data_IF_955684781080
#
_entry.id   IF_955684781080
#
_cell.length_a   1.000
_cell.length_b   1.000
_cell.length_c   1.000
_cell.angle_alpha   90.00
_cell.angle_beta   90.00
_cell.angle_gamma   90.00
#
_symmetry.space_group_name_H-M   'P 1'
#
loop_
_entity.id
_entity.type
_entity.pdbx_description
1 polymer ?
#
# COMPACT_ATOMS: atom_id res chain seq x y z
N UNK A 1 -12.47 -13.80 32.94
CA UNK A 1 -12.72 -14.50 31.95
C UNK A 1 -11.19 -15.18 31.62
N UNK A 2 -11.22 -16.41 31.85
CA UNK A 2 -10.02 -17.38 31.31
C UNK A 2 -10.06 -17.34 30.19
N UNK A 3 -9.10 -17.03 29.58
CA UNK A 3 -9.34 -17.28 27.85
C UNK A 3 -9.10 -19.20 27.50
N UNK A 4 -10.28 -18.62 26.68
CA UNK A 4 -10.60 -20.47 26.31
C UNK A 4 -9.40 -21.12 25.35
N UNK A 5 -9.00 -22.07 25.34
CA UNK A 5 -7.78 -22.39 24.50
C UNK A 5 -8.05 -22.71 23.21
N UNK A 6 -7.49 -22.49 22.43
CA UNK A 6 -7.03 -22.41 21.30
C UNK A 6 -6.61 -23.75 20.42
N UNK A 7 -6.73 -23.83 19.06
CA UNK A 7 -6.68 -24.75 18.39
C UNK A 7 -4.62 -24.87 18.22
N UNK A 8 -3.85 -23.93 18.34
CA UNK A 8 -2.81 -23.30 18.23
C UNK A 8 -2.01 -24.12 19.26
N UNK A 9 -2.59 -23.79 20.60
CA UNK A 9 -2.27 -23.09 21.86
C UNK A 9 -2.05 -24.89 22.09
N UNK A 10 -3.31 -25.72 21.69
CA UNK A 10 -3.43 -26.99 22.09
C UNK A 10 -2.36 -28.11 21.25
N UNK A 11 -2.18 -27.45 19.55
CA UNK A 11 -1.17 -28.01 19.03
C UNK A 11 0.21 -28.30 19.42
N UNK A 12 0.63 -27.26 20.03
CA UNK A 12 1.92 -26.75 20.69
C UNK A 12 2.17 -27.41 22.00
N UNK A 13 0.69 -27.87 22.65
CA UNK A 13 0.94 -28.95 23.68
C UNK A 13 0.76 -30.20 23.75
N UNK A 14 0.32 -30.45 22.66
CA UNK A 14 0.28 -32.01 22.17
C UNK A 14 1.16 -33.11 22.90
N UNK A 15 2.54 -32.77 22.30
CA UNK A 15 3.68 -33.66 22.58
C UNK A 15 3.71 -33.92 24.58
N UNK A 16 3.41 -32.87 25.43
CA UNK A 16 3.57 -32.79 26.38
C UNK A 16 2.37 -33.48 27.06
N UNK A 17 1.20 -33.36 26.37
CA UNK A 17 -0.12 -33.98 26.88
C UNK A 17 -0.28 -35.44 26.85
N UNK A 18 0.83 -35.91 25.28
CA UNK A 18 1.03 -37.39 25.73
C UNK A 18 2.11 -38.29 26.06
N UNK A 19 3.15 -37.38 26.95
CA UNK A 19 4.02 -37.61 27.47
C UNK A 19 3.97 -37.74 29.04
N UNK A 20 2.25 -37.21 29.46
CA UNK A 20 1.85 -36.93 30.31
C UNK A 20 2.56 -36.17 31.69
N UNK A 21 3.24 -34.80 30.83
CA UNK A 21 3.95 -33.97 31.30
C UNK A 21 3.15 -32.50 32.13
N UNK A 22 1.95 -32.73 31.43
CA UNK A 22 1.33 -31.39 31.81
C UNK A 22 0.89 -30.95 33.15
N UNK A 23 0.34 -30.07 33.80
CA UNK A 23 -0.25 -29.80 34.74
C UNK A 23 -1.49 -29.98 34.97
N UNK A 24 -1.96 -30.49 35.99
CA UNK A 24 -3.17 -30.83 36.03
C UNK A 24 -4.52 -29.53 35.39
N UNK A 25 -4.16 -28.35 35.73
CA UNK A 25 -4.96 -27.63 34.98
C UNK A 25 -4.94 -27.26 33.69
N UNK A 26 -3.65 -27.48 32.54
CA UNK A 26 -3.61 -28.02 31.40
C UNK A 26 -4.38 -28.94 31.34
N UNK A 27 -3.95 -29.98 31.58
CA UNK A 27 -5.09 -31.15 31.07
C UNK A 27 -6.87 -30.73 31.25
N UNK A 28 -7.05 -30.37 32.47
CA UNK A 28 -8.44 -29.93 32.32
C UNK A 28 -9.23 -28.83 31.04
N UNK A 29 -7.98 -27.87 31.01
CA UNK A 29 -7.70 -27.02 30.01
C UNK A 29 -8.04 -27.32 28.21
N UNK A 30 -7.36 -28.32 28.50
CA UNK A 30 -7.44 -29.73 27.18
C UNK A 30 -8.48 -30.20 26.97
N UNK A 31 -8.75 -31.12 28.09
CA UNK A 31 -9.94 -31.26 27.43
C UNK A 31 -11.60 -30.77 27.63
N UNK A 32 -11.26 -29.32 28.28
CA UNK A 32 -12.23 -28.97 27.60
C UNK A 32 -12.00 -28.91 25.92
N UNK A 33 -11.28 -27.89 25.76
CA UNK A 33 -11.04 -27.88 24.59
C UNK A 33 -11.17 -29.23 23.39
N UNK A 34 -10.81 -30.32 23.96
CA UNK A 34 -11.63 -31.54 22.96
C UNK A 34 -12.82 -31.89 23.24
N UNK A 35 -13.43 -31.22 24.15
CA UNK A 35 -14.96 -31.47 24.50
C UNK A 35 -15.33 -30.76 23.09
N UNK A 36 -14.77 -29.25 22.69
CA UNK A 36 -15.50 -28.84 22.28
C UNK A 36 -14.92 -28.18 20.50
N UNK A 37 -13.71 -28.96 20.17
CA UNK A 37 -13.03 -29.24 18.68
C UNK A 37 -12.74 -30.70 18.61
N UNK A 38 -13.78 -30.96 17.64
CA UNK A 38 -13.58 -32.75 17.00
C UNK A 38 -12.46 -32.60 16.40
N UNK A 39 -11.36 -31.92 15.75
CA UNK A 39 -10.29 -31.68 15.07
C UNK A 39 -9.14 -31.88 15.82
N UNK A 40 -8.95 -31.38 16.57
CA UNK A 40 -7.81 -31.38 17.65
C UNK A 40 -8.04 -32.91 18.82
N UNK A 41 -9.83 -33.93 18.63
CA UNK A 41 -9.65 -34.61 19.45
C UNK A 41 -9.27 -35.69 18.23
N UNK A 42 -9.71 -36.05 17.47
CA UNK A 42 -9.12 -36.82 16.21
C UNK A 42 -7.34 -36.55 15.96
N UNK A 43 -6.53 -35.51 16.46
CA UNK A 43 -5.22 -35.35 15.90
C UNK A 43 -4.93 -36.08 17.30
N UNK A 44 -5.18 -36.10 18.94
CA UNK A 44 -4.73 -36.82 20.12
C UNK A 44 -4.86 -38.40 19.96
N UNK A 45 -6.22 -38.89 18.74
CA UNK A 45 -6.69 -39.76 18.80
C UNK A 45 -5.71 -40.81 18.19
N UNK A 46 -5.48 -40.01 17.06
CA UNK A 46 -4.22 -40.65 16.39
C UNK A 46 -3.34 -40.04 16.70
N UNK A 47 -2.34 -39.74 17.37
CA UNK A 47 -1.03 -39.56 17.97
C UNK A 47 -0.91 -40.15 19.23
N UNK A 48 -1.79 -40.38 19.77
CA UNK A 48 -2.17 -41.82 21.25
C UNK A 48 -2.16 -42.99 20.16
N UNK A 49 -2.10 -43.54 18.89
CA UNK A 49 -2.45 -44.49 18.71
C UNK A 49 -3.28 -45.00 18.44
N UNK A 50 -4.73 -44.33 19.24
CA UNK A 50 -6.06 -44.83 19.28
C UNK A 50 -6.70 -44.67 17.77
N UNK A 51 -6.23 -44.17 17.03
CA UNK A 51 -6.93 -43.57 15.72
C UNK A 51 -7.31 -45.46 14.96
N UNK A 52 -8.13 -45.38 13.74
CA UNK A 52 -8.64 -46.69 13.83
C UNK A 52 -7.69 -46.86 12.69
N UNK A 53 -7.11 -48.47 13.23
CA UNK A 53 -6.36 -49.46 12.31
C UNK A 53 -6.84 -48.95 10.36
N UNK A 54 -5.64 -48.21 9.81
CA UNK A 54 -5.39 -48.28 8.53
C UNK A 54 -5.73 -49.45 7.99
N UNK A 55 -6.23 -49.96 7.17
CA UNK A 55 -6.50 -50.98 6.45
C UNK A 55 -5.25 -50.82 5.32
N UNK A 56 -4.80 -51.67 4.92
CA UNK A 56 -3.36 -51.80 3.53
C UNK A 56 -3.81 -50.80 2.67
N UNK A 57 -4.59 -50.50 2.14
CA UNK A 57 -5.33 -49.30 1.13
C UNK A 57 -4.97 -48.06 2.04
N UNK A 58 -5.62 -47.67 2.99
CA UNK A 58 -5.63 -46.55 3.73
C UNK A 58 -3.69 -46.11 4.35
N UNK A 59 -3.07 -47.14 4.76
CA UNK A 59 -1.86 -47.10 5.17
C UNK A 59 -0.67 -46.62 3.40
N UNK A 60 -1.59 -47.13 2.44
CA UNK A 60 -0.42 -46.83 1.12
C UNK A 60 -1.18 -45.09 1.02
N UNK A 61 -2.14 -44.99 1.01
CA UNK A 61 -2.74 -43.71 0.69
C UNK A 61 -2.64 -42.42 2.03
N UNK A 62 -2.40 -42.86 3.27
CA UNK A 62 -1.77 -41.94 4.34
C UNK A 62 -0.14 -41.77 3.80
N UNK A 63 0.53 -42.89 3.16
CA UNK A 63 2.09 -42.99 3.10
C UNK A 63 2.36 -41.91 1.38
N UNK A 64 1.44 -41.65 0.60
CA UNK A 64 1.71 -41.14 -0.51
C UNK A 64 1.57 -39.84 -0.58
N UNK A 65 0.34 -39.43 1.16
CA UNK A 65 -0.13 -38.12 1.03
C UNK A 65 1.11 -37.14 2.39
N UNK A 66 1.39 -38.30 3.21
CA UNK A 66 2.74 -38.11 4.11
C UNK A 66 3.90 -37.12 2.61
N UNK A 67 4.13 -38.35 1.86
CA UNK A 67 5.57 -38.37 0.88
C UNK A 67 5.40 -36.83 0.27
N UNK A 68 4.04 -36.47 -0.57
CA UNK A 68 3.56 -35.56 -0.78
C UNK A 68 3.73 -34.24 -0.54
N UNK A 69 3.51 -34.32 1.18
CA UNK A 69 3.81 -32.81 1.68
C UNK A 69 5.11 -32.93 2.18
N UNK A 70 5.53 -33.61 2.97
CA UNK A 70 7.16 -33.87 3.26
C UNK A 70 8.21 -33.91 1.95
N UNK A 71 8.02 -34.69 1.05
CA UNK A 71 8.65 -35.04 0.19
C UNK A 71 8.68 -33.27 -0.79
N UNK A 72 8.23 -32.48 -0.26
CA UNK A 72 8.72 -31.45 -1.31
C UNK A 72 8.17 -31.58 -2.29
N UNK A 73 8.57 -30.08 -3.66
CA UNK A 73 8.19 -30.40 -5.16
C UNK A 73 9.48 -31.27 -5.62
N UNK A 74 9.27 -32.58 -5.70
CA UNK A 74 10.51 -33.48 -6.04
C UNK A 74 11.25 -33.02 -7.84
N UNK A 75 9.86 -32.30 -8.75
CA UNK A 75 10.47 -31.70 -9.97
C UNK A 75 11.30 -30.40 -9.35
N UNK A 76 10.93 -30.00 -9.04
CA UNK A 76 11.36 -28.34 -8.74
C UNK A 76 12.71 -28.41 -8.00
N UNK A 77 13.23 -29.48 -6.72
CA UNK A 77 14.58 -29.77 -6.71
C UNK A 77 15.52 -30.36 -7.97
N UNK A 78 14.50 -31.49 -8.67
CA UNK A 78 15.34 -31.80 -9.54
C UNK A 78 16.12 -30.83 -10.51
N UNK A 79 15.46 -30.38 -11.00
CA UNK A 79 15.10 -29.08 -11.82
C UNK A 79 16.30 -28.15 -11.94
N UNK A 80 15.76 -27.98 -10.45
CA UNK A 80 17.45 -26.72 -10.13
C UNK A 80 18.85 -27.64 -10.58
N UNK A 81 18.62 -28.90 -9.98
CA UNK A 81 20.05 -29.39 -10.13
C UNK A 81 19.78 -30.15 -11.56
N UNK A 82 19.41 -29.81 -12.08
CA UNK A 82 19.60 -30.47 -14.35
C UNK A 82 20.67 -30.12 -14.96
N UNK A 83 20.83 -28.73 -14.79
CA UNK A 83 21.92 -28.01 -15.74
C UNK A 83 23.31 -28.73 -14.85
N UNK A 84 23.02 -29.13 -13.59
CA UNK A 84 24.26 -29.85 -12.87
C UNK A 84 24.85 -30.62 -13.14
N UNK A 85 23.69 -31.90 -13.73
CA UNK A 85 23.54 -32.97 -13.98
C UNK A 85 24.24 -33.15 -15.36
N UNK A 86 23.23 -32.48 -16.42
CA UNK A 86 23.53 -32.07 -17.64
C UNK A 86 25.65 -31.34 -18.07
N UNK A 87 25.74 -31.02 -17.10
CA UNK A 87 27.30 -30.72 -17.34
C UNK A 87 28.26 -31.60 -16.08
N UNK A 88 27.87 -32.33 -15.73
CA UNK A 88 28.26 -33.48 -14.69
C UNK A 88 28.94 -33.19 -13.38
N UNK A 89 28.70 -31.66 -13.63
CA UNK A 89 29.32 -31.40 -12.15
C UNK A 89 28.79 -31.77 -10.43
N UNK A 90 27.59 -32.04 -10.67
CA UNK A 90 27.06 -32.78 -9.59
C UNK A 90 27.95 -33.74 -8.63
N UNK A 91 27.98 -33.59 -7.23
CA UNK A 91 28.08 -34.63 -6.44
C UNK A 91 27.72 -36.22 -6.68
N UNK A 92 28.42 -37.73 -6.80
CA UNK A 92 27.67 -38.59 -6.79
C UNK A 92 26.48 -39.01 -5.89
N UNK A 93 26.02 -38.36 -4.91
CA UNK A 93 24.86 -38.50 -4.02
C UNK A 93 23.71 -37.68 -4.86
N UNK A 94 23.89 -36.44 -5.36
CA UNK A 94 23.18 -35.48 -5.74
C UNK A 94 22.74 -35.87 -7.11
N UNK A 95 23.73 -36.76 -8.25
CA UNK A 95 23.60 -37.05 -9.64
C UNK A 95 22.31 -38.36 -9.31
N UNK A 96 22.78 -39.58 -8.46
CA UNK A 96 22.04 -40.40 -8.25
C UNK A 96 20.27 -39.96 -7.92
N UNK A 97 20.57 -39.15 -7.12
CA UNK A 97 18.91 -38.70 -6.72
C UNK A 97 18.39 -38.28 -8.39
N UNK A 98 18.75 -37.28 -8.74
CA UNK A 98 18.30 -36.92 -9.95
C UNK A 98 18.45 -38.02 -11.18
N UNK A 99 18.86 -38.61 -10.68
CA UNK A 99 19.19 -39.89 -11.63
C UNK A 99 17.53 -40.63 -11.42
N UNK A 100 17.88 -40.82 -10.45
CA UNK A 100 16.36 -41.85 -10.31
C UNK A 100 15.41 -41.07 -10.65
N UNK A 101 15.00 -39.75 -9.98
CA UNK A 101 13.92 -38.70 -10.48
C UNK A 101 14.18 -38.74 -12.13
N UNK A 102 15.16 -38.66 -12.97
CA UNK A 102 14.88 -38.49 -14.23
C UNK A 102 14.31 -39.71 -15.00
N UNK A 103 14.32 -41.11 -14.52
CA UNK A 103 14.24 -41.97 -14.67
C UNK A 103 12.77 -42.63 -14.85
N UNK A 104 12.14 -41.83 -13.64
CA UNK A 104 10.78 -42.02 -13.20
C UNK A 104 9.39 -41.00 -13.45
N UNK A 105 10.25 -39.63 -14.25
CA UNK A 105 9.57 -38.62 -14.10
C UNK A 105 9.82 -37.70 -16.13
N UNK A 106 8.67 -38.14 -16.46
CA UNK A 106 8.92 -38.21 -18.47
C UNK A 106 9.14 -36.67 -18.71
N UNK A 107 8.47 -35.74 -17.82
CA UNK A 107 8.95 -34.41 -18.01
C UNK A 107 10.16 -33.94 -17.64
N UNK A 108 10.66 -34.24 -16.14
CA UNK A 108 11.89 -33.90 -16.13
C UNK A 108 13.19 -34.65 -17.09
N UNK A 109 12.68 -35.73 -17.46
CA UNK A 109 14.01 -36.75 -18.90
C UNK A 109 13.60 -36.05 -20.07
N UNK A 110 12.52 -35.07 -20.66
CA UNK A 110 12.47 -33.99 -22.01
C UNK A 110 13.26 -33.10 -21.36
N UNK A 111 13.45 -32.42 -20.14
CA UNK A 111 14.04 -31.43 -19.88
C UNK A 111 15.92 -32.12 -20.26
N UNK A 112 16.25 -32.87 -19.36
CA UNK A 112 17.48 -33.30 -19.30
C UNK A 112 18.19 -33.59 -20.40
N UNK A 113 17.45 -33.90 -21.27
CA UNK A 113 17.53 -34.31 -22.81
C UNK A 113 17.64 -33.10 -23.90
N UNK A 114 16.74 -32.54 -23.64
CA UNK A 114 16.71 -30.62 -24.19
C UNK A 114 18.50 -30.45 -23.62
N UNK A 115 18.78 -30.65 -22.55
CA UNK A 115 20.07 -29.92 -22.22
C UNK A 115 20.90 -30.10 -22.54
N UNK A 116 21.28 -31.54 -22.55
CA UNK A 116 22.23 -32.64 -23.18
C UNK A 116 22.59 -31.69 -24.75
N UNK A 117 21.57 -32.06 -25.52
CA UNK A 117 21.10 -31.74 -27.30
C UNK A 117 21.90 -30.22 -26.96
N UNK A 118 21.35 -29.39 -26.24
CA UNK A 118 21.82 -27.54 -26.29
C UNK A 118 23.76 -27.41 -25.76
N UNK A 119 24.18 -28.52 -24.59
CA UNK A 119 25.05 -28.62 -24.18
C UNK A 119 26.25 -29.25 -25.30
N UNK A 120 25.61 -29.79 -26.33
CA UNK A 120 26.53 -30.93 -27.34
C UNK A 120 26.48 -29.49 -28.52
N UNK A 121 25.98 -28.27 -28.54
CA UNK A 121 25.71 -27.81 -29.70
C UNK A 121 26.79 -26.47 -29.43
N UNK A 122 26.48 -26.11 -27.93
CA UNK A 122 26.80 -24.63 -27.78
C UNK A 122 28.45 -24.31 -27.56
N UNK A 123 29.37 -25.19 -27.74
CA UNK A 123 31.16 -24.94 -28.21
C UNK A 123 30.96 -24.60 -29.52
N UNK A 124 30.10 -25.68 -30.37
CA UNK A 124 30.28 -24.89 -31.51
C UNK A 124 29.75 -23.49 -32.07
N UNK A 125 28.62 -22.46 -31.20
CA UNK A 125 28.57 -21.39 -31.49
C UNK A 125 29.67 -20.39 -31.07
N UNK A 126 30.47 -20.53 -30.09
CA UNK A 126 31.41 -20.28 -29.31
C UNK A 126 32.32 -19.71 -30.29
N UNK A 127 32.77 -20.34 -31.58
CA UNK A 127 34.12 -20.29 -32.29
C UNK A 127 33.13 -18.97 -33.83
N UNK A 128 31.66 -19.01 -33.86
CA UNK A 128 31.13 -17.79 -34.45
C UNK A 128 31.38 -16.91 -34.53
N UNK A 129 32.10 -15.68 -35.19
CA UNK A 129 31.85 -14.26 -34.77
C UNK A 129 30.69 -13.64 -35.34
N UNK A 130 30.12 -13.34 -34.40
CA UNK A 130 28.58 -12.79 -34.90
C UNK A 130 29.05 -11.42 -35.73
N UNK A 131 27.96 -11.07 -36.64
CA UNK A 131 28.15 -9.89 -37.47
C UNK A 131 27.81 -8.44 -36.51
N UNK A 132 28.33 -7.49 -36.44
CA UNK A 132 28.47 -6.15 -35.68
C UNK A 132 26.97 -5.74 -35.11
N UNK A 133 26.01 -5.77 -35.94
CA UNK A 133 24.81 -5.45 -35.69
C UNK A 133 24.09 -6.95 -34.63
N UNK A 134 24.54 -7.81 -34.97
CA UNK A 134 23.61 -8.83 -34.68
C UNK A 134 23.19 -8.56 -32.58
N UNK A 135 24.57 -8.34 -31.88
CA UNK A 135 24.75 -7.85 -30.56
C UNK A 135 23.39 -6.88 -30.02
N UNK A 136 23.72 -6.08 -30.86
CA UNK A 136 22.46 -4.94 -30.60
C UNK A 136 21.24 -5.31 -30.66
N UNK A 137 20.70 -6.05 -32.17
CA UNK A 137 19.55 -6.89 -32.43
C UNK A 137 19.03 -7.62 -31.45
N UNK A 138 19.82 -8.38 -30.74
CA UNK A 138 19.42 -9.69 -29.80
C UNK A 138 19.23 -8.94 -28.36
N UNK A 139 20.25 -7.51 -28.21
CA UNK A 139 19.59 -6.69 -27.06
C UNK A 139 18.46 -6.39 -26.71
N UNK A 140 18.31 -5.94 -28.23
CA UNK A 140 17.48 -5.06 -28.09
C UNK A 140 15.79 -6.14 -28.73
N UNK A 141 16.03 -7.24 -28.69
CA UNK A 141 14.67 -7.87 -29.08
C UNK A 141 14.60 -9.02 -27.82
N UNK A 142 15.90 -9.29 -26.83
CA UNK A 142 15.46 -9.85 -25.36
C UNK A 142 15.81 -9.11 -24.26
N UNK A 143 16.45 -7.89 -24.45
CA UNK A 143 15.62 -6.77 -23.46
C UNK A 143 14.21 -6.96 -24.16
N UNK A 144 13.68 -8.02 -23.01
CA UNK A 144 11.96 -7.38 -22.03
C UNK A 144 12.55 -6.53 -21.27
N UNK A 145 13.49 -5.47 -21.51
CA UNK A 145 13.13 -4.44 -19.96
C UNK A 145 12.00 -3.90 -20.61
N UNK A 146 11.22 -3.93 -19.06
CA UNK A 146 9.85 -3.15 -19.04
C UNK A 146 10.29 -1.47 -19.22
N UNK A 147 10.22 -1.02 -20.22
CA UNK A 147 10.11 0.70 -20.46
C UNK A 147 10.47 0.97 -19.27
N UNK A 148 11.48 1.90 -19.20
CA UNK A 148 12.04 1.84 -17.59
C UNK A 148 11.02 2.83 -16.80
N UNK A 149 10.37 2.44 -16.07
CA UNK A 149 9.64 2.74 -15.76
C UNK A 149 9.41 4.06 -14.98
N UNK A 150 8.34 4.91 -15.83
CA UNK A 150 8.78 6.81 -15.76
C UNK A 150 8.83 7.23 -14.42
N UNK A 151 9.04 8.66 -14.56
CA UNK A 151 9.64 8.80 -13.02
C UNK A 151 8.25 8.87 -11.87
N UNK A 152 7.24 8.53 -12.33
CA UNK A 152 5.89 8.46 -11.69
C UNK A 152 5.86 7.19 -11.27
N UNK A 153 6.02 6.30 -12.64
CA UNK A 153 6.76 4.73 -12.11
C UNK A 153 7.08 4.52 -11.01
N UNK A 154 8.46 4.92 -10.89
CA UNK A 154 9.44 4.88 -9.84
C UNK A 154 8.61 5.18 -8.69
N UNK A 155 8.27 6.99 -8.54
CA UNK A 155 7.50 7.15 -7.37
C UNK A 155 6.25 6.27 -6.91
N UNK A 156 5.36 5.43 -7.66
CA UNK A 156 4.75 4.30 -7.17
C UNK A 156 5.02 3.40 -6.59
N UNK A 157 5.82 2.68 -7.07
CA UNK A 157 6.55 1.53 -6.65
C UNK A 157 7.32 2.06 -5.21
N UNK A 158 8.04 3.25 -5.08
CA UNK A 158 8.34 3.49 -3.79
C UNK A 158 7.42 3.71 -2.96
N UNK A 159 6.49 4.70 -3.39
CA UNK A 159 5.06 4.94 -2.39
C UNK A 159 4.43 3.50 -1.90
N UNK A 160 4.47 2.23 -2.99
CA UNK A 160 4.03 1.03 -2.69
C UNK A 160 4.70 0.63 -1.42
N UNK A 161 5.91 0.39 -1.75
CA UNK A 161 7.01 -0.22 -0.41
C UNK A 161 6.82 0.59 0.11
N UNK A 162 6.27 2.29 0.74
CA UNK A 162 6.14 2.98 2.03
C UNK A 162 5.43 2.64 2.59
N UNK A 163 3.99 2.53 1.93
CA UNK A 163 2.38 1.95 2.70
C UNK A 163 2.82 0.54 3.38
N UNK A 164 3.47 -0.04 3.12
CA UNK A 164 3.55 -1.72 4.14
C UNK A 164 4.11 -1.41 5.13
N UNK A 165 4.54 0.01 5.37
CA UNK A 165 5.56 0.26 6.99
C UNK A 165 4.31 0.96 7.84
N UNK A 166 4.37 0.64 9.35
CA UNK A 166 3.16 0.92 10.03
C UNK A 166 3.58 2.11 10.53
N UNK A 167 4.57 2.59 10.11
CA UNK A 167 4.77 3.89 10.61
C UNK A 167 4.86 5.28 9.50
N UNK A 168 4.60 4.38 8.38
CA UNK A 168 3.90 5.47 7.21
C UNK A 168 3.06 6.89 6.77
N UNK A 169 1.93 6.11 7.56
CA UNK A 169 0.16 6.75 8.04
C UNK A 169 0.87 8.20 8.67
N UNK A 170 1.96 8.27 9.55
CA UNK A 170 2.26 9.09 10.78
C UNK A 170 3.01 10.00 9.55
N UNK A 171 4.03 9.61 9.25
CA UNK A 171 5.11 10.60 8.49
C UNK A 171 4.22 11.20 7.28
N UNK A 172 3.24 10.39 6.57
CA UNK A 172 2.81 11.19 5.58
C UNK A 172 1.19 12.29 5.96
N UNK A 173 0.91 12.27 7.44
CA UNK A 173 0.20 13.20 7.98
C UNK A 173 0.99 13.86 8.55
N UNK A 174 2.15 14.14 9.37
CA UNK A 174 3.30 15.13 9.60
C UNK A 174 3.57 16.01 8.29
N UNK A 175 3.95 15.28 7.12
CA UNK A 175 4.67 16.49 6.21
C UNK A 175 3.31 16.56 5.48
N UNK A 176 2.05 16.39 4.96
CA UNK A 176 0.66 17.05 4.83
C UNK A 176 0.61 18.11 6.54
N UNK A 177 0.42 18.09 7.00
CA UNK A 177 0.12 18.98 7.77
C UNK A 177 0.78 19.69 7.76
N UNK A 178 2.44 19.98 7.67
CA UNK A 178 3.82 20.68 7.37
C UNK A 178 3.41 21.53 6.31
N UNK A 179 2.88 21.07 5.19
CA UNK A 179 2.44 21.65 3.92
C UNK A 179 1.40 22.39 4.20
N UNK A 180 0.46 21.80 4.86
CA UNK A 180 -0.56 22.64 4.79
C UNK A 180 -0.55 24.10 5.88
N UNK A 181 0.34 24.30 6.71
CA UNK A 181 0.54 25.22 7.71
C UNK A 181 1.83 25.82 6.52
N UNK A 182 2.59 25.60 6.12
CA UNK A 182 2.85 26.58 4.92
C UNK A 182 2.18 27.29 3.91
N UNK A 183 1.13 26.74 3.38
CA UNK A 183 0.17 27.08 2.22
C UNK A 183 -0.42 28.03 3.19
N UNK A 184 -1.40 27.17 4.26
CA UNK A 184 -2.35 28.43 5.39
C UNK A 184 -1.88 28.97 6.24
N UNK A 185 -0.33 28.32 6.69
CA UNK A 185 0.01 28.95 8.12
C UNK A 185 1.02 30.26 7.57
N UNK A 186 1.05 30.74 6.44
CA UNK A 186 1.60 32.16 6.18
C UNK A 186 0.72 33.14 6.26
N UNK A 187 -0.47 33.41 6.83
CA UNK A 187 -1.25 34.15 6.76
C UNK A 187 -0.76 35.86 6.67
N UNK A 188 0.60 36.02 7.59
CA UNK A 188 0.39 37.12 8.19
C UNK A 188 1.23 37.80 7.22
N UNK A 189 1.57 37.67 5.52
CA UNK A 189 1.68 38.33 4.85
C UNK A 189 0.46 38.74 3.69
N UNK A 190 -0.89 37.50 3.52
CA UNK A 190 -1.80 37.84 3.38
C UNK A 190 -2.83 38.66 4.32
N UNK A 191 -2.71 38.83 5.40
CA UNK A 191 -3.22 39.80 6.12
C UNK A 191 -2.60 41.32 6.60
N UNK A 192 -1.22 41.43 6.27
CA UNK A 192 -0.40 42.46 6.32
C UNK A 192 -1.19 43.10 5.39
N UNK A 193 -1.32 42.53 4.25
CA UNK A 193 -1.51 43.43 3.08
C UNK A 193 -2.84 43.55 2.88
N UNK A 194 -4.02 43.38 3.30
CA UNK A 194 -4.89 43.32 3.96
C UNK A 194 -5.29 44.90 4.72
N UNK A 195 -4.47 44.21 5.82
CA UNK A 195 -4.38 45.11 6.90
C UNK A 195 -4.41 46.37 6.77
N UNK A 196 -3.06 47.01 5.68
CA UNK A 196 -2.48 47.88 4.98
C UNK A 196 -3.70 48.35 4.35
N UNK A 197 -4.32 47.69 3.62
CA UNK A 197 -5.46 47.89 2.48
C UNK A 197 -6.79 48.61 3.33
N UNK A 198 -7.07 47.76 4.06
CA UNK A 198 -8.14 48.47 5.22
C UNK A 198 -7.82 49.83 5.58
N UNK A 199 -6.65 49.96 6.63
CA UNK A 199 -6.42 50.93 6.92
C UNK A 199 -6.04 52.45 6.10
N UNK A 200 -6.09 51.81 4.88
CA UNK A 200 -5.98 52.73 3.51
C UNK A 200 -7.53 53.30 3.30
N UNK A 201 -8.47 52.56 3.75
CA UNK A 201 -9.59 52.56 3.45
C UNK A 201 -10.51 53.46 4.71
N UNK A 202 -9.83 52.95 5.59
CA UNK A 202 -10.81 53.24 7.11
C UNK A 202 -10.11 54.71 7.71
N UNK A 203 -9.05 55.12 7.36
CA UNK A 203 -8.93 56.12 7.86
C UNK A 203 -9.36 57.71 7.44
N UNK A 204 -9.92 57.62 6.36
CA UNK A 204 -10.85 58.51 6.21
C UNK A 204 -12.17 58.76 6.65
N UNK A 205 -12.79 57.40 6.86
CA UNK A 205 -14.37 57.32 7.68
C UNK A 205 -13.74 57.36 9.22
N UNK A 206 -12.96 56.60 9.55
CA UNK A 206 -12.72 56.27 10.89
C UNK A 206 -12.36 57.97 11.92
N UNK A 207 -11.89 58.73 11.15
CA UNK A 207 -11.61 60.52 11.68
C UNK A 207 -13.18 61.35 11.63
N UNK A 208 -13.75 60.80 10.94
CA UNK A 208 -14.94 61.65 10.72
C UNK A 208 -16.42 60.70 11.96
N UNK A 209 -16.26 59.66 11.84
CA UNK A 209 -16.88 58.77 13.07
C UNK A 209 -16.42 58.75 14.47
N UNK A 210 -14.92 58.83 14.18
CA UNK A 210 -14.51 59.21 16.13
C UNK A 210 -14.63 60.49 16.25
N UNK A 211 -14.75 61.60 15.33
CA UNK A 211 -14.91 62.63 15.56
C UNK A 211 -16.57 62.73 16.18
N UNK A 212 -17.27 62.30 15.69
CA UNK A 212 -19.04 62.34 16.10
C UNK A 212 -19.29 61.43 17.37
N UNK A 213 -18.63 60.66 17.61
CA UNK A 213 -18.72 59.26 18.65
C UNK A 213 -17.91 60.07 20.06
N UNK A 214 -16.86 60.59 19.61
CA UNK A 214 -15.95 60.57 20.79
C UNK A 214 -16.58 61.29 21.80
N UNK A 215 -17.06 62.38 21.85
CA UNK A 215 -18.02 63.25 22.73
C UNK A 215 -18.97 62.79 23.42
N UNK A 216 -19.86 62.20 22.92
CA UNK A 216 -21.08 61.17 23.35
C UNK A 216 -20.26 59.60 24.06
N UNK A 217 -19.11 59.62 23.52
CA UNK A 217 -18.90 58.09 24.15
C UNK A 217 -18.05 58.59 25.56
N UNK A 218 -17.17 60.08 25.40
CA UNK A 218 -16.54 60.52 27.05
C UNK A 218 -17.66 60.31 27.60
N UNK A 219 -18.74 61.24 27.51
CA UNK A 219 -20.44 61.31 28.18
C UNK A 219 -20.57 59.95 29.23
N UNK A 220 -21.00 58.71 27.85
CA UNK A 220 -21.41 57.66 28.43
C UNK A 220 -19.95 57.00 29.74
N UNK A 221 -19.02 56.99 29.29
CA UNK A 221 -17.76 56.66 29.76
C UNK A 221 -17.87 57.38 31.09
N UNK A 222 -17.73 58.59 31.56
CA UNK A 222 -18.50 58.43 32.90
C UNK A 222 -19.33 58.13 33.61
N UNK A 223 -20.76 58.01 32.83
CA UNK A 223 -21.80 57.64 33.40
C UNK A 223 -21.61 56.15 33.35
N UNK A 224 -20.69 55.62 32.55
CA UNK A 224 -20.72 54.17 32.77
C UNK A 224 -19.80 53.56 33.70
N UNK A 225 -18.68 54.19 34.34
CA UNK A 225 -17.98 54.08 35.33
C UNK A 225 -18.52 53.98 37.13
N UNK A 226 -19.61 55.03 36.78
CA UNK A 226 -20.25 54.91 38.23
C UNK A 226 -21.64 53.71 38.04
N UNK A 227 -21.64 53.21 36.51
CA UNK A 227 -22.53 52.19 36.68
C UNK A 227 -21.66 50.73 36.98
N UNK A 228 -20.49 50.43 35.98
CA UNK A 228 -19.87 49.38 36.63
C UNK A 228 -19.31 49.37 37.25
N UNK A 229 -18.64 50.10 38.40
CA UNK A 229 -18.76 50.49 39.73
C UNK A 229 -19.43 49.28 40.56
N UNK A 230 -21.07 49.89 40.30
CA UNK A 230 -21.91 48.85 40.78
C UNK A 230 -22.46 47.41 40.54
N UNK A 231 -22.16 47.30 39.24
CA UNK A 231 -22.93 45.69 38.21
C UNK A 231 -21.42 44.90 38.25
N UNK A 232 -19.99 45.47 38.35
CA UNK A 232 -19.19 44.33 38.83
C UNK A 232 -19.26 43.78 40.39
N UNK A 233 -19.72 44.34 40.86
CA UNK A 233 -19.61 43.83 42.39
C UNK A 233 -20.91 43.00 42.94
N UNK A 234 -22.19 42.88 41.64
CA UNK A 234 -23.51 42.12 41.62
C UNK A 234 -22.40 41.23 40.61
N UNK A 235 -21.87 40.95 39.64
CA UNK A 235 -21.96 40.21 38.82
C UNK A 235 -20.71 38.88 39.47
N UNK A 236 -19.55 39.44 40.33
CA UNK A 236 -18.97 38.30 41.03
C UNK A 236 -19.44 37.30 41.80
N UNK A 237 -20.37 37.69 42.35
CA UNK A 237 -21.59 36.88 43.18
C UNK A 237 -22.41 36.35 42.05
N UNK A 238 -22.49 36.45 40.82
CA UNK A 238 -23.43 35.55 40.35
C UNK A 238 -22.92 35.06 39.05
N UNK A 239 -21.06 35.21 38.82
CA UNK A 239 -20.03 34.01 38.29
C UNK A 239 -19.66 32.60 39.20
N UNK A 240 -20.12 32.37 40.35
CA UNK A 240 -20.22 31.22 41.40
C UNK A 240 -21.09 29.90 40.71
N UNK A 241 -21.78 30.47 39.65
CA UNK A 241 -23.01 29.81 39.92
C UNK A 241 -23.73 29.48 38.58
N UNK A 242 -22.68 29.52 37.85
CA UNK A 242 -23.62 28.99 36.31
C UNK A 242 -22.59 27.52 35.44
N UNK A 243 -23.22 26.78 35.07
CA UNK A 243 -22.75 25.27 34.59
C UNK A 243 -22.26 25.62 32.98
N UNK A 244 -21.52 24.96 31.96
CA UNK A 244 -20.59 25.31 31.26
C UNK A 244 -21.50 25.46 30.00
N UNK A 245 -20.94 25.62 28.81
CA UNK A 245 -21.55 26.47 27.94
C UNK A 245 -21.64 25.35 27.27
N UNK A 246 -22.61 24.00 26.40
CA UNK A 246 -22.97 22.98 25.63
C UNK A 246 -22.83 23.52 24.31
N UNK A 247 -22.76 24.58 23.62
CA UNK A 247 -23.36 24.81 22.45
C UNK A 247 -21.68 25.02 20.92
N UNK A 248 -20.80 25.42 21.56
CA UNK A 248 -19.36 25.70 20.96
C UNK A 248 -18.99 24.35 20.21
N UNK A 249 -19.15 23.18 20.43
CA UNK A 249 -18.87 22.12 19.78
C UNK A 249 -19.58 21.91 18.03
N UNK A 250 -21.09 22.06 18.08
CA UNK A 250 -21.71 22.45 17.02
C UNK A 250 -21.15 23.29 16.05
N UNK A 251 -21.18 24.42 16.68
CA UNK A 251 -20.92 25.78 15.71
C UNK A 251 -19.62 25.39 15.09
N UNK A 252 -18.67 25.08 15.90
CA UNK A 252 -17.19 25.10 15.69
C UNK A 252 -16.92 24.01 14.57
N UNK A 253 -17.65 22.70 14.32
CA UNK A 253 -18.15 21.89 13.80
C UNK A 253 -18.47 22.46 12.03
N UNK A 254 -19.91 22.80 12.61
CA UNK A 254 -20.51 23.69 11.23
C UNK A 254 -19.53 24.55 10.26
N UNK A 255 -18.87 25.36 11.33
CA UNK A 255 -17.92 26.22 11.05
C UNK A 255 -16.57 25.58 9.93
N UNK A 256 -16.07 24.57 10.29
CA UNK A 256 -15.11 23.64 9.55
C UNK A 256 -15.70 22.80 8.38
N UNK A 257 -16.40 22.24 8.42
CA UNK A 257 -17.52 21.67 7.62
C UNK A 257 -17.68 22.18 6.00
N UNK A 258 -18.44 23.71 6.33
CA UNK A 258 -18.65 24.96 5.33
C UNK A 258 -16.98 25.84 5.06
N UNK A 259 -16.55 25.74 5.90
CA UNK A 259 -15.45 27.25 5.63
C UNK A 259 -14.20 26.38 5.08
N UNK A 260 -13.82 25.08 5.85
CA UNK A 260 -12.15 24.55 5.33
C UNK A 260 -12.52 23.39 4.47
N UNK A 261 -13.23 22.56 4.79
CA UNK A 261 -13.71 21.44 3.76
C UNK A 261 -13.92 21.59 2.58
N UNK A 262 -15.06 22.38 2.39
CA UNK A 262 -15.48 22.91 1.10
C UNK A 262 -14.53 23.57 0.29
N UNK A 263 -13.80 24.75 0.97
CA UNK A 263 -12.58 25.17 0.27
C UNK A 263 -11.51 24.06 -0.45
N UNK A 264 -11.03 23.55 0.87
CA UNK A 264 -10.02 22.49 0.31
C UNK A 264 -10.20 21.78 -0.81
N UNK A 265 -11.89 21.21 -0.47
CA UNK A 265 -12.42 20.32 -1.89
C UNK A 265 -11.66 20.93 -3.32
N UNK A 266 -12.65 22.54 -3.16
CA UNK A 266 -12.73 22.97 -4.42
C UNK A 266 -11.04 23.02 -4.98
N UNK A 267 -9.98 23.54 -3.97
CA UNK A 267 -8.46 23.36 -4.76
C UNK A 267 -8.27 22.35 -4.89
N UNK A 268 -8.44 20.64 -4.75
CA UNK A 268 -8.46 19.52 -4.76
C UNK A 268 -8.83 19.36 -6.14
N UNK A 269 -10.59 19.76 -6.21
CA UNK A 269 -10.83 19.44 -8.15
C UNK A 269 -10.17 20.49 -9.14
N UNK A 270 -9.48 21.31 -8.67
CA UNK A 270 -9.30 22.48 -9.61
C UNK A 270 -7.18 22.07 -9.78
N UNK A 271 -6.73 21.57 -8.34
CA UNK A 271 -5.59 21.05 -8.79
C UNK A 271 -5.59 19.85 -10.03
N UNK A 272 -6.60 18.73 -9.80
CA UNK A 272 -6.66 17.39 -10.59
C UNK A 272 -7.47 17.98 -11.84
N UNK A 273 -8.05 18.80 -12.04
CA UNK A 273 -8.21 19.52 -13.64
C UNK A 273 -6.49 19.69 -14.25
N UNK A 274 -5.86 20.59 -13.31
CA UNK A 274 -4.81 21.06 -14.37
C UNK A 274 -3.46 20.00 -14.35
N UNK A 275 -4.15 19.07 -13.31
CA UNK A 275 -2.74 17.72 -13.42
C UNK A 275 -3.38 16.97 -15.24
N UNK A 276 -4.58 16.90 -15.74
CA UNK A 276 -5.07 16.60 -16.57
C UNK A 276 -5.04 17.36 -17.49
N UNK A 277 -5.04 18.74 -17.59
CA UNK A 277 -4.28 19.40 -18.82
C UNK A 277 -3.13 19.39 -18.98
N UNK A 278 -2.24 19.00 -17.86
CA UNK A 278 -1.13 18.82 -18.11
C UNK A 278 -0.31 17.33 -18.67
N UNK A 279 -1.29 16.42 -18.47
CA UNK A 279 -0.85 15.02 -19.23
C UNK A 279 -1.70 14.99 -20.68
N UNK A 280 -2.18 16.24 -20.80
CA UNK A 280 -3.28 16.52 -22.35
C UNK A 280 -2.08 16.97 -22.94
N UNK A 281 -1.52 18.07 -22.23
CA UNK A 281 -0.63 18.92 -23.53
C UNK A 281 0.76 17.99 -23.36
N UNK A 282 1.37 17.40 -22.41
CA UNK A 282 2.52 16.47 -22.45
C UNK A 282 2.21 15.14 -23.95
N UNK A 283 1.25 14.72 -23.47
CA UNK A 283 0.66 13.79 -24.68
C UNK A 283 0.74 14.15 -26.27
N UNK A 284 0.03 15.47 -26.12
CA UNK A 284 0.14 16.10 -28.08
C UNK A 284 0.94 16.25 -27.75
N UNK A 285 2.37 17.42 -27.39
CA UNK A 285 3.97 17.26 -27.16
C UNK A 285 4.79 16.25 -27.97
N UNK A 286 4.37 15.00 -26.97
CA UNK A 286 5.02 13.65 -27.98
C UNK A 286 4.48 13.26 -28.76
N UNK A 287 2.73 13.23 -29.07
CA UNK A 287 2.84 13.46 -30.70
C UNK A 287 3.22 13.65 -31.62
N UNK A 288 3.45 15.12 -31.70
CA UNK A 288 4.14 15.93 -32.83
C UNK A 288 5.79 15.75 -32.53
N UNK A 289 6.43 15.43 -31.62
CA UNK A 289 7.99 15.24 -31.39
C UNK A 289 8.38 13.83 -32.27
N UNK A 290 7.03 12.56 -32.05
CA UNK A 290 7.36 11.59 -32.38
C UNK A 290 6.86 11.68 -33.93
N UNK A 291 6.70 12.36 -34.71
CA UNK A 291 6.34 12.36 -36.25
C UNK A 291 5.23 12.39 -37.11
N UNK A 292 4.05 11.57 -35.39
CA UNK A 292 2.49 10.96 -35.81
C UNK A 292 1.98 12.16 -35.97
N UNK A 293 2.05 13.04 -37.11
CA UNK A 293 1.55 14.28 -37.49
C UNK A 293 -0.20 13.14 -37.83
N UNK A 294 -0.98 14.14 -37.00
CA UNK A 294 -2.76 13.69 -37.49
C UNK A 294 -2.80 13.67 -39.11
N UNK A 295 -3.57 12.32 -39.48
CA UNK A 295 -3.25 12.46 -40.96
C UNK A 295 -4.10 13.84 -41.44
N UNK A 296 -3.31 14.80 -41.65
CA UNK A 296 -4.19 15.98 -42.18
C UNK A 296 -5.78 16.08 -42.96
N UNK A 297 -6.59 16.69 -42.24
CA UNK A 297 -7.86 16.12 -42.74
C UNK A 297 -8.21 16.77 -44.20
N UNK A 298 -8.30 15.33 -45.32
CA UNK A 298 -8.57 15.60 -46.24
C UNK A 298 -9.61 17.17 -46.61
N UNK A 299 -9.12 17.84 -46.90
CA UNK A 299 -10.28 19.21 -47.41
C UNK A 299 -11.37 18.53 -48.11
N UNK A 300 -12.75 18.97 -47.61
CA UNK A 300 -13.67 18.65 -48.70
C UNK A 300 -14.18 19.31 -50.25
N UNK A 301 -13.36 18.04 -50.76
CA UNK A 301 -13.15 18.31 -52.10
C UNK A 301 -12.07 17.32 -53.13
N UNK A 302 -11.45 16.40 -52.68
CA UNK A 302 -10.29 15.64 -52.78
C UNK A 302 -11.27 14.27 -53.59
N UNK A 303 -11.40 13.87 -54.45
CA UNK A 303 -11.90 13.06 -54.87
C UNK A 303 -10.94 11.63 -54.57
N UNK A 304 -11.83 10.93 -54.51
CA UNK A 304 -11.77 9.36 -53.89
C UNK A 304 -10.04 8.81 -54.94
N UNK A 305 -9.46 7.86 -54.52
CA UNK A 305 -8.19 7.47 -56.02
C UNK A 305 -8.55 6.02 -56.28
N UNK A 306 -8.69 6.54 -57.64
CA UNK A 306 -9.31 5.18 -58.57
C UNK A 306 -8.52 3.93 -58.10
N UNK A 307 -9.31 3.12 -58.11
CA UNK A 307 -8.47 1.35 -57.56
C UNK A 307 -8.39 1.46 -58.73
N UNK A 308 -6.77 1.28 -58.46
CA UNK A 308 -6.21 0.14 -59.07
C UNK A 308 -6.32 -1.34 -59.29
N UNK A 309 -6.29 -2.10 -60.99
CA UNK A 309 -6.82 -3.58 -60.80
C UNK A 309 -5.77 -4.19 -60.60
#
# INVERSE_FOLDING_TARGET
>A
MKAVMNCQDFDRRLDALLDAACAENEWREAEAHLAGCPRCRALLEGAAGRGPVLDEAGQASLTASVMRKTGGDPCGSARDRLCGFADGTLEAFERDLVAGHVSNCGRCAALADALARSAAVLPSFATLTPPEPFVSDVLSATSFRPAEPSVLGRLGEWLGRAAIRPRFSLEVAYVCTLLLAIVFGNPVKAFKETASRAEAYAQPRVEVAVGRIAAPLAAARATGETVVGKTVGRLSAAASAAPAPSGFLPMARRWWETGVVERLRSMLDAAAGWVRSAEELANDLAARLLGKQPPAARGPGEPPPAAVR
#
